data_IF_226211282700
#
_entry.id   IF_226211282700
#
_cell.length_a   1.000
_cell.length_b   1.000
_cell.length_c   1.000
_cell.angle_alpha   90.00
_cell.angle_beta   90.00
_cell.angle_gamma   90.00
#
_symmetry.space_group_name_H-M   'P 1'
#
loop_
_entity.id
_entity.type
_entity.pdbx_description
1 polymer ?
#
# COMPACT_ATOMS: atom_id res chain seq x y z
N UNK A 1 -4.99 -17.94 18.12
CA UNK A 1 -4.39 -18.94 19.26
C UNK A 1 -4.58 -17.30 20.65
N UNK A 2 -4.97 -17.95 21.72
CA UNK A 2 -5.23 -17.21 22.70
C UNK A 2 -4.19 -16.87 23.62
N UNK A 3 -4.26 -15.35 23.86
CA UNK A 3 -2.70 -15.16 24.82
C UNK A 3 -2.69 -15.93 25.87
N UNK A 4 -1.29 -16.28 26.36
CA UNK A 4 -1.38 -17.45 27.92
C UNK A 4 -1.74 -16.82 29.12
N UNK A 5 -1.43 -15.44 29.28
CA UNK A 5 -1.48 -14.17 30.09
C UNK A 5 -2.86 -13.86 30.68
N UNK A 6 -3.61 -13.31 29.16
CA UNK A 6 -4.74 -13.24 29.71
C UNK A 6 -6.20 -13.72 28.86
N UNK A 7 -6.11 -15.11 28.24
CA UNK A 7 -6.92 -15.91 28.01
C UNK A 7 -7.89 -15.00 26.65
N UNK A 8 -7.29 -14.21 26.45
CA UNK A 8 -8.49 -12.74 25.28
C UNK A 8 -7.17 -13.46 23.79
N UNK A 9 -7.80 -13.26 22.77
CA UNK A 9 -7.49 -13.36 21.30
C UNK A 9 -6.11 -12.67 21.35
N UNK A 10 -5.12 -13.07 20.49
CA UNK A 10 -4.29 -12.98 20.64
C UNK A 10 -4.22 -11.95 19.15
N UNK A 11 -3.50 -10.74 18.98
CA UNK A 11 -3.52 -9.86 17.88
C UNK A 11 -2.42 -10.25 17.18
N UNK A 12 -2.31 -11.19 16.22
CA UNK A 12 -1.28 -11.19 15.34
C UNK A 12 -0.62 -10.07 14.45
N UNK A 13 -0.20 -9.41 14.96
CA UNK A 13 0.66 -8.41 13.84
C UNK A 13 1.79 -8.90 12.81
N UNK A 14 1.33 -8.02 11.40
CA UNK A 14 2.68 -8.45 10.48
C UNK A 14 3.77 -7.88 10.68
N UNK A 15 4.59 -8.73 10.05
CA UNK A 15 5.88 -8.58 10.37
C UNK A 15 6.82 -7.98 8.84
N UNK A 16 6.44 -6.73 8.77
CA UNK A 16 7.04 -6.06 7.47
C UNK A 16 8.38 -6.07 7.20
N UNK A 17 9.05 -6.28 8.38
CA UNK A 17 10.63 -6.18 7.98
C UNK A 17 10.83 -8.09 7.68
N UNK A 18 10.15 -8.90 7.78
CA UNK A 18 10.31 -10.07 7.45
C UNK A 18 10.84 -10.16 5.90
N UNK A 19 11.38 -11.46 5.37
CA UNK A 19 12.13 -11.62 3.88
C UNK A 19 10.78 -12.20 3.02
N UNK A 20 10.05 -12.89 3.93
CA UNK A 20 8.25 -13.02 3.26
C UNK A 20 7.54 -12.26 2.90
N UNK A 21 7.40 -11.52 4.07
CA UNK A 21 6.24 -9.77 3.89
C UNK A 21 6.93 -9.24 2.61
N UNK A 22 8.24 -9.10 2.45
CA UNK A 22 8.88 -8.51 1.52
C UNK A 22 8.63 -8.85 0.25
N UNK A 23 8.84 -10.38 -0.27
CA UNK A 23 8.34 -11.19 -1.32
C UNK A 23 6.97 -11.27 -1.71
N UNK A 24 6.21 -11.44 -0.90
CA UNK A 24 5.15 -11.13 -0.93
C UNK A 24 4.27 -10.07 -1.51
N UNK A 25 5.05 -9.03 -0.63
CA UNK A 25 4.72 -7.36 -1.37
C UNK A 25 5.07 -7.10 -2.74
N UNK A 26 6.16 -7.83 -3.43
CA UNK A 26 6.39 -7.82 -4.97
C UNK A 26 5.32 -8.52 -5.72
N UNK A 27 4.45 -8.94 -5.01
CA UNK A 27 3.35 -9.92 -5.92
C UNK A 27 2.03 -8.74 -5.86
N UNK A 28 2.35 -8.00 -5.30
CA UNK A 28 0.64 -7.14 -4.36
C UNK A 28 0.21 -6.06 -5.36
N UNK A 29 -1.58 -6.21 -5.95
CA UNK A 29 -1.23 -4.80 -6.55
C UNK A 29 -1.38 -3.75 -5.93
N UNK A 30 -0.58 -2.80 -6.15
CA UNK A 30 -0.42 -1.28 -5.60
C UNK A 30 -0.11 -0.28 -6.56
N UNK A 31 0.11 0.59 -6.29
CA UNK A 31 0.74 1.79 -6.39
C UNK A 31 1.91 2.08 -6.25
N UNK A 32 2.67 2.39 -7.69
CA UNK A 32 4.48 2.45 -6.77
C UNK A 32 4.44 3.95 -7.19
N UNK A 33 5.84 4.47 -7.49
CA UNK A 33 5.86 5.46 -7.35
C UNK A 33 6.48 6.01 -9.61
N UNK A 34 6.94 4.61 -9.91
CA UNK A 34 6.57 4.72 -11.26
C UNK A 34 5.06 4.61 -11.95
N UNK A 35 4.70 4.61 -11.66
CA UNK A 35 3.18 4.56 -11.95
C UNK A 35 2.24 6.11 -11.74
N UNK A 36 2.93 6.88 -10.84
CA UNK A 36 2.36 8.33 -10.95
C UNK A 36 3.28 9.13 -11.83
N UNK A 37 4.76 8.56 -12.12
CA UNK A 37 5.81 9.49 -12.94
C UNK A 37 4.72 9.40 -14.27
N UNK A 38 4.35 8.14 -14.75
CA UNK A 38 3.97 7.75 -15.73
C UNK A 38 2.63 8.12 -16.11
N UNK A 39 2.86 9.70 -17.60
CA UNK A 39 1.48 10.72 -17.38
C UNK A 39 0.19 9.67 -17.49
N UNK A 40 0.20 8.67 -18.52
CA UNK A 40 -0.92 8.02 -19.49
C UNK A 40 -1.30 7.14 -18.24
N UNK A 41 -0.80 6.59 -16.97
CA UNK A 41 -0.82 5.88 -16.25
C UNK A 41 -2.15 6.09 -15.13
N UNK A 42 -1.31 7.71 -14.76
CA UNK A 42 -1.98 8.83 -14.18
C UNK A 42 -3.30 9.07 -14.25
N UNK A 43 -3.19 9.46 -15.90
CA UNK A 43 -4.44 9.81 -16.55
C UNK A 43 -5.75 8.93 -15.82
N UNK A 44 -5.27 7.64 -15.82
CA UNK A 44 -6.35 6.09 -15.84
C UNK A 44 -6.50 6.30 -14.62
N UNK A 45 -5.53 5.98 -13.79
CA UNK A 45 -5.94 5.67 -12.50
C UNK A 45 -7.04 7.39 -11.75
N UNK A 46 -6.14 8.20 -12.72
CA UNK A 46 -7.75 9.73 -12.14
C UNK A 46 -8.79 9.77 -12.56
N UNK A 47 -8.77 9.19 -13.35
CA UNK A 47 -10.31 8.85 -13.94
C UNK A 47 -10.71 7.90 -13.45
N UNK A 48 -10.38 6.83 -13.37
CA UNK A 48 -10.69 5.38 -12.41
C UNK A 48 -11.58 6.08 -10.85
N UNK A 49 -10.60 6.83 -10.51
CA UNK A 49 -10.52 7.66 -8.63
C UNK A 49 -11.52 8.76 -9.15
N UNK A 50 -12.76 9.17 -10.46
CA UNK A 50 -13.10 10.70 -10.70
C UNK A 50 -12.99 11.87 -10.10
N UNK A 51 -11.20 11.74 -10.34
CA UNK A 51 -10.38 12.81 -9.53
C UNK A 51 -9.49 13.55 -10.71
N UNK A 52 -9.21 14.71 -10.90
CA UNK A 52 -8.13 15.21 -11.93
C UNK A 52 -7.15 14.45 -11.41
N UNK A 53 -5.87 14.59 -12.24
CA UNK A 53 -5.05 14.02 -12.37
C UNK A 53 -3.73 14.72 -10.68
N UNK A 54 -3.90 15.87 -10.57
CA UNK A 54 -3.35 16.89 -9.82
C UNK A 54 -3.91 16.44 -8.20
N UNK A 55 -5.07 16.27 -8.07
CA UNK A 55 -6.27 16.60 -6.94
C UNK A 55 -6.09 14.30 -6.75
N UNK A 56 -5.26 13.29 -7.66
CA UNK A 56 -5.15 12.37 -7.51
C UNK A 56 -3.55 12.20 -6.79
N UNK A 57 -2.85 12.95 -7.22
CA UNK A 57 -1.67 12.80 -6.85
C UNK A 57 -1.46 13.51 -5.20
N UNK A 58 -1.91 14.85 -4.96
CA UNK A 58 -2.13 15.25 -3.90
C UNK A 58 -3.02 14.12 -2.47
N UNK A 59 -4.06 14.00 -2.72
CA UNK A 59 -4.53 12.74 -2.10
C UNK A 59 -3.50 10.91 -2.17
N UNK A 60 -2.85 10.77 -3.16
CA UNK A 60 -2.62 9.32 -3.19
C UNK A 60 -0.91 9.61 -3.21
N UNK A 61 -0.15 10.61 -3.47
CA UNK A 61 1.05 10.41 -3.22
C UNK A 61 1.42 9.56 -2.00
N UNK A 62 1.52 9.98 -0.92
CA UNK A 62 1.79 9.61 0.34
C UNK A 62 2.21 8.06 0.44
N UNK A 63 1.67 7.31 -0.15
CA UNK A 63 1.26 5.64 0.08
C UNK A 63 2.65 5.62 -1.04
N UNK A 64 2.95 6.20 -1.78
CA UNK A 64 4.81 5.54 -2.52
C UNK A 64 5.82 5.89 -1.89
N UNK A 65 5.78 7.03 -0.78
CA UNK A 65 6.77 6.87 0.21
C UNK A 65 6.92 5.80 1.34
N UNK A 66 6.33 5.58 1.28
CA UNK A 66 6.43 4.37 2.65
C UNK A 66 7.41 3.55 2.46
N UNK A 67 8.45 3.55 3.52
CA UNK A 67 9.56 2.83 3.65
C UNK A 67 8.68 1.43 5.02
N UNK A 68 9.45 0.77 4.80
CA UNK A 68 8.88 -0.54 5.06
C UNK A 68 10.15 -1.61 5.73
#
# INVERSE_FOLDING_TARGET
MLDGATGKTQVRLVKVDSIQYRIARQYMIRIEKRDLEARHRLEQMAMAARLTPDAFLERFSYITDAVY
#
